data_IF_432603786273
#
_entry.id   IF_432603786273
#
_cell.length_a   1.000
_cell.length_b   1.000
_cell.length_c   1.000
_cell.angle_alpha   90.00
_cell.angle_beta   90.00
_cell.angle_gamma   90.00
#
_symmetry.space_group_name_H-M   'P 1'
#
loop_
_entity.id
_entity.type
_entity.pdbx_description
1 polymer ?
#
# COMPACT_ATOMS: atom_id res chain seq x y z
N UNK A 1 -3.99 -16.72 -8.37
CA UNK A 1 -3.43 -15.85 -7.71
C UNK A 1 -4.03 -16.35 -6.41
N UNK A 2 -3.18 -16.23 -5.12
CA UNK A 2 -3.44 -16.11 -3.63
C UNK A 2 -4.42 -14.97 -3.61
N UNK A 3 -5.87 -15.13 -3.07
CA UNK A 3 -6.52 -13.53 -2.95
C UNK A 3 -5.77 -12.43 -1.94
N UNK A 4 -5.05 -11.10 -1.77
CA UNK A 4 -4.52 -10.78 -1.06
C UNK A 4 -5.51 -9.64 -0.81
N UNK A 5 -5.50 -9.66 0.65
CA UNK A 5 -6.07 -8.53 1.04
C UNK A 5 -5.83 -7.03 1.15
N UNK A 6 -6.12 -5.99 1.10
CA UNK A 6 -6.30 -4.85 1.43
C UNK A 6 -6.48 -4.46 2.74
N UNK A 7 -5.59 -4.18 3.91
CA UNK A 7 -5.39 -3.38 4.95
C UNK A 7 -5.19 -2.24 5.12
N UNK A 8 -5.69 -1.26 5.66
CA UNK A 8 -5.48 -0.57 6.30
C UNK A 8 -5.84 0.19 7.95
N UNK A 9 -5.12 0.41 8.99
CA UNK A 9 -5.34 1.05 9.48
C UNK A 9 -5.21 2.98 10.05
N UNK A 10 -6.24 3.25 10.31
CA UNK A 10 -6.91 4.32 10.82
C UNK A 10 -6.25 4.63 12.14
N UNK A 11 -6.60 6.14 12.54
CA UNK A 11 -5.48 6.46 14.10
C UNK A 11 -5.77 5.91 15.44
N UNK A 12 -6.88 4.82 15.13
CA UNK A 12 -7.34 4.43 16.68
C UNK A 12 -8.23 3.15 15.98
N UNK A 13 -8.28 2.22 16.74
CA UNK A 13 -9.10 0.92 16.78
C UNK A 13 -10.43 1.04 16.14
N UNK A 14 -10.98 2.01 16.14
CA UNK A 14 -12.94 2.14 15.57
C UNK A 14 -12.81 2.47 14.09
N UNK A 15 -11.65 3.69 13.92
CA UNK A 15 -11.41 3.70 12.33
C UNK A 15 -10.06 2.89 11.09
N UNK A 16 -10.64 1.77 10.30
CA UNK A 16 -9.68 0.98 9.72
C UNK A 16 -10.94 0.39 8.19
N UNK A 17 -10.10 0.14 7.38
CA UNK A 17 -10.41 -0.50 6.43
C UNK A 17 -9.48 -2.11 6.33
N UNK A 18 -10.62 -3.11 5.49
CA UNK A 18 -10.20 -4.50 5.25
C UNK A 18 -10.83 -4.37 3.81
N UNK A 19 -10.15 -4.94 2.88
CA UNK A 19 -10.64 -5.15 1.18
C UNK A 19 -10.00 -6.83 1.30
N UNK A 20 -10.92 -7.70 0.38
CA UNK A 20 -10.65 -8.98 -0.13
C UNK A 20 -11.46 -9.00 -1.15
N UNK A 21 -11.40 -8.99 -2.58
CA UNK A 21 -12.30 -9.66 -3.58
C UNK A 21 -13.14 -8.69 -3.81
N UNK A 22 -15.14 -8.87 -3.77
CA UNK A 22 -15.70 -7.76 -3.92
C UNK A 22 -15.95 -7.13 -2.57
N UNK A 23 -15.36 -7.85 -1.59
CA UNK A 23 -16.32 -7.54 0.13
C UNK A 23 -14.83 -7.08 0.84
N UNK A 24 -15.66 -5.67 1.57
CA UNK A 24 -14.97 -5.43 2.25
C UNK A 24 -15.93 -4.85 3.70
N UNK A 25 -15.20 -4.19 4.63
CA UNK A 25 -15.16 -3.64 5.89
C UNK A 25 -15.00 -2.58 5.81
N UNK A 26 -15.44 -1.85 6.26
CA UNK A 26 -14.74 -0.39 6.94
C UNK A 26 -15.47 0.06 8.15
N UNK A 27 -14.73 0.55 8.96
CA UNK A 27 -15.51 1.14 10.41
C UNK A 27 -14.57 2.68 10.50
N UNK A 28 -15.86 3.64 10.75
CA UNK A 28 -14.98 4.77 11.15
C UNK A 28 -14.66 5.62 9.83
N UNK A 29 -14.54 5.26 8.81
CA UNK A 29 -13.92 5.36 7.97
C UNK A 29 -14.81 7.23 7.22
N UNK A 30 -14.49 7.81 6.47
CA UNK A 30 -15.61 9.27 6.13
C UNK A 30 -15.92 8.82 4.61
N UNK A 31 -17.01 9.74 4.58
CA UNK A 31 -17.86 9.26 3.17
C UNK A 31 -17.19 9.64 2.17
N UNK A 32 -15.84 10.15 1.80
CA UNK A 32 -15.10 10.78 0.47
C UNK A 32 -14.50 9.02 0.18
N UNK A 33 -13.98 8.06 1.18
CA UNK A 33 -13.73 7.05 1.01
C UNK A 33 -15.18 5.93 0.57
N UNK A 34 -16.27 6.40 0.78
CA UNK A 34 -17.52 5.64 0.44
C UNK A 34 -17.56 5.95 -1.04
N UNK A 35 -17.76 6.39 -1.39
CA UNK A 35 -17.54 6.70 -2.43
C UNK A 35 -16.66 6.18 -3.65
N UNK A 36 -15.80 6.54 -3.17
CA UNK A 36 -14.53 6.04 -4.25
C UNK A 36 -14.56 3.97 -3.95
N UNK A 37 -14.66 3.58 -2.54
CA UNK A 37 -14.88 2.31 -2.86
C UNK A 37 -15.95 1.64 -3.07
N UNK A 38 -17.06 2.41 -3.25
CA UNK A 38 -18.10 2.01 -4.10
C UNK A 38 -18.19 1.70 -5.35
N UNK A 39 -16.90 2.42 -6.48
CA UNK A 39 -16.49 2.35 -7.73
C UNK A 39 -15.09 1.68 -7.62
N UNK A 40 -14.35 1.44 -6.39
CA UNK A 40 -13.54 0.04 -6.83
C UNK A 40 -13.95 -1.50 -6.18
N UNK A 41 -14.16 -2.07 -7.01
CA UNK A 41 -13.86 -3.99 -6.53
C UNK A 41 -12.82 -4.07 -5.72
N UNK A 42 -13.00 -4.40 -4.47
CA UNK A 42 -11.96 -5.12 -3.49
C UNK A 42 -10.84 -5.50 -3.44
N UNK A 43 -10.57 -6.28 -5.02
CA UNK A 43 -10.03 -7.05 -5.41
C UNK A 43 -8.79 -6.02 -6.10
N UNK A 44 -9.31 -4.68 -7.09
CA UNK A 44 -8.80 -3.77 -7.50
C UNK A 44 -7.54 -3.16 -6.64
N UNK A 45 -8.29 -2.65 -5.42
CA UNK A 45 -7.07 -2.26 -4.44
C UNK A 45 -5.81 -2.89 -4.39
N UNK A 46 -4.83 -2.12 -4.81
CA UNK A 46 -3.98 -2.80 -4.62
C UNK A 46 -2.65 -2.15 -3.15
N UNK A 47 -3.49 -1.29 -2.72
CA UNK A 47 -3.04 -0.64 -0.92
C UNK A 47 -3.92 0.78 -0.98
N UNK A 48 -4.02 0.82 0.56
CA UNK A 48 -4.83 2.17 1.21
C UNK A 48 -3.84 2.53 1.84
N UNK A 49 -3.69 3.68 2.70
CA UNK A 49 -3.47 4.13 3.61
C UNK A 49 -4.18 5.44 4.03
N UNK A 50 -3.88 5.47 5.52
CA UNK A 50 -5.32 6.31 6.36
C UNK A 50 -3.89 7.13 7.09
N UNK A 51 -4.57 8.96 6.94
CA UNK A 51 -4.06 9.36 7.63
C UNK A 51 -4.88 9.79 9.48
N UNK A 52 -4.06 10.61 10.44
CA UNK A 52 -4.79 10.73 11.43
C UNK A 52 -5.63 11.09 11.67
N UNK A 53 -6.25 11.85 10.83
CA UNK A 53 -7.21 12.98 10.80
C UNK A 53 -8.94 11.69 9.89
N UNK A 54 -8.07 10.48 9.49
CA UNK A 54 -9.02 9.94 8.94
C UNK A 54 -8.92 10.20 7.18
N UNK A 55 -8.40 10.94 6.32
CA UNK A 55 -8.10 11.54 5.19
C UNK A 55 -6.99 10.06 5.09
N UNK A 56 -7.11 9.81 3.47
CA UNK A 56 -6.74 8.41 2.76
C UNK A 56 -6.15 8.60 1.56
N UNK A 57 -5.13 7.41 1.38
CA UNK A 57 -5.05 7.91 -0.39
C UNK A 57 -4.82 6.34 -0.68
N UNK A 58 -4.93 5.72 -1.43
CA UNK A 58 -5.77 4.39 -2.32
C UNK A 58 -5.22 4.43 -3.80
N UNK A 59 -4.57 3.34 -4.02
CA UNK A 59 -4.52 3.32 -5.66
C UNK A 59 -5.21 1.74 -5.66
N UNK A 60 -6.20 2.46 -7.02
CA UNK A 60 -6.84 1.37 -8.21
C UNK A 60 -5.49 0.46 -8.84
N UNK A 61 -5.85 -1.10 -8.55
CA UNK A 61 -5.08 -2.00 -9.36
C UNK A 61 -5.54 -2.43 -10.89
N UNK A 62 -6.99 -2.02 -11.15
CA UNK A 62 -7.21 -1.39 -12.19
C UNK A 62 -7.00 -0.20 -13.49
N UNK A 63 -7.20 0.88 -12.94
CA UNK A 63 -6.43 1.81 -13.87
C UNK A 63 -5.33 2.31 -13.25
N UNK A 64 -5.12 2.10 -12.59
CA UNK A 64 -3.36 2.27 -11.78
C UNK A 64 -3.08 3.46 -10.93
N UNK A 65 -4.03 4.32 -10.78
CA UNK A 65 -4.08 5.67 -10.64
C UNK A 65 -4.70 5.64 -9.08
N UNK A 66 -4.22 6.52 -8.38
CA UNK A 66 -3.97 6.80 -6.66
C UNK A 66 -5.08 8.04 -6.44
N UNK A 67 -5.79 7.60 -6.25
CA UNK A 67 -7.14 8.72 -5.21
C UNK A 67 -6.79 8.58 -3.88
N UNK A 68 -7.36 10.00 -4.09
CA UNK A 68 -7.10 10.38 -2.53
C UNK A 68 -7.55 11.50 -1.88
N UNK A 69 -8.21 11.70 -0.61
CA UNK A 69 -8.88 12.40 0.51
C UNK A 69 -8.17 14.39 -0.39
N UNK A 70 -9.10 14.99 -0.89
CA UNK A 70 -8.15 16.50 -0.53
C UNK A 70 -8.05 17.37 0.67
N UNK A 71 -8.27 16.63 1.82
CA UNK A 71 -8.53 17.19 3.36
C UNK A 71 -7.02 16.62 3.43
N UNK A 72 -6.22 15.98 3.02
CA UNK A 72 -4.63 15.40 3.23
C UNK A 72 -3.75 16.93 3.09
N UNK A 73 -2.45 16.81 3.59
CA UNK A 73 -1.72 18.26 3.44
C UNK A 73 -0.97 18.29 1.87
N UNK A 74 -1.04 19.69 1.74
CA UNK A 74 -0.69 20.13 0.25
C UNK A 74 0.51 19.57 -0.02
N UNK A 75 1.75 19.43 1.00
CA UNK A 75 2.58 19.16 0.59
C UNK A 75 3.12 17.78 -0.12
N UNK A 76 2.15 16.79 0.37
CA UNK A 76 1.73 14.92 0.08
C UNK A 76 0.89 15.02 -1.39
N UNK A 77 -0.27 16.16 -1.89
CA UNK A 77 -0.68 16.64 -2.53
C UNK A 77 -0.03 17.11 -3.22
N UNK A 78 1.30 18.01 -3.55
CA UNK A 78 2.08 18.45 -4.59
C UNK A 78 2.45 17.34 -4.84
N UNK A 79 2.98 16.13 -4.06
CA UNK A 79 4.22 14.87 -4.43
C UNK A 79 3.27 13.94 -5.79
N UNK A 80 1.47 13.66 -5.00
CA UNK A 80 0.74 12.83 -5.38
C UNK A 80 0.28 13.48 -6.94
N UNK A 81 0.06 14.93 -7.35
CA UNK A 81 -0.71 15.70 -8.50
C UNK A 81 0.41 15.78 -9.35
N UNK A 82 1.78 16.20 -8.73
CA UNK A 82 2.55 16.34 -9.75
C UNK A 82 2.98 14.98 -10.80
N UNK A 83 2.42 13.83 -10.59
CA UNK A 83 2.30 12.95 -11.54
C UNK A 83 0.88 12.20 -10.93
N UNK A 84 0.28 11.92 -11.62
CA UNK A 84 -1.33 11.14 -11.16
C UNK A 84 -1.47 10.31 -11.33
N UNK A 85 -0.03 9.21 -11.00
CA UNK A 85 0.34 7.27 -10.85
C UNK A 85 1.22 7.32 -10.10
N UNK A 86 1.69 8.11 -9.13
CA UNK A 86 2.01 7.79 -7.74
C UNK A 86 2.00 6.48 -6.89
N UNK A 87 3.01 5.92 -7.28
CA UNK A 87 3.05 4.55 -7.16
C UNK A 87 2.45 4.11 -5.62
N UNK A 88 3.63 4.32 -4.85
CA UNK A 88 2.69 4.35 -3.09
C UNK A 88 2.68 5.35 -2.68
N UNK A 89 1.57 5.80 -1.60
CA UNK A 89 1.68 6.92 -0.39
C UNK A 89 1.40 5.98 1.01
N UNK A 90 2.12 6.12 1.36
CA UNK A 90 1.88 5.99 3.18
C UNK A 90 1.91 7.78 3.67
N UNK A 91 0.95 7.37 5.11
CA UNK A 91 0.90 8.46 6.35
C UNK A 91 1.61 7.99 7.38
N UNK A 92 1.77 8.75 8.06
CA UNK A 92 2.22 8.39 9.79
C UNK A 92 1.61 8.44 10.43
N UNK A 93 2.39 8.43 11.73
CA UNK A 93 1.55 8.70 12.96
C UNK A 93 1.08 10.20 13.34
N UNK A 94 1.29 11.32 12.40
CA UNK A 94 1.00 12.57 12.51
C UNK A 94 1.01 13.60 10.85
N UNK A 95 0.23 14.08 11.46
CA UNK A 95 -1.03 15.11 10.24
C UNK A 95 0.11 15.13 8.49
N UNK A 96 1.44 15.95 9.40
CA UNK A 96 2.30 16.07 8.19
C UNK A 96 3.27 14.99 7.90
N UNK A 97 3.60 14.15 8.18
CA UNK A 97 4.14 12.95 8.19
C UNK A 97 3.93 11.99 6.77
N UNK A 98 4.81 11.76 5.85
CA UNK A 98 3.87 11.64 4.83
C UNK A 98 5.51 10.23 4.38
N UNK A 99 5.32 9.50 3.15
CA UNK A 99 6.11 9.19 2.27
C UNK A 99 5.24 9.16 0.80
N UNK A 100 5.80 9.70 0.10
CA UNK A 100 5.07 9.56 -1.31
C UNK A 100 6.14 8.98 -2.53
N UNK A 101 5.92 7.84 -2.70
CA UNK A 101 7.30 7.76 -4.67
C UNK A 101 6.32 7.64 -5.39
N UNK A 102 7.14 7.86 -6.60
CA UNK A 102 6.87 8.32 -8.02
C UNK A 102 7.91 7.34 -8.71
N UNK A 103 7.11 6.57 -9.71
CA UNK A 103 8.14 5.90 -10.78
C UNK A 103 8.44 6.96 -11.51
N UNK A 104 9.89 6.44 -11.60
CA UNK A 104 11.08 7.09 -12.79
C UNK A 104 11.53 8.55 -12.22
N UNK A 105 10.69 9.59 -11.15
CA UNK A 105 11.22 10.59 -10.60
C UNK A 105 11.23 10.63 -9.37
N UNK A 106 11.60 9.44 -8.43
CA UNK A 106 12.11 9.37 -6.92
C UNK A 106 10.81 9.51 -6.02
N UNK A 107 11.27 10.40 -5.05
CA UNK A 107 10.68 9.75 -3.93
C UNK A 107 10.52 11.38 -2.84
N UNK A 108 9.32 11.50 -2.06
CA UNK A 108 9.52 12.76 -1.27
C UNK A 108 8.91 12.17 -0.07
N UNK A 109 9.32 12.85 1.58
CA UNK A 109 8.59 12.37 2.63
C UNK A 109 8.96 13.74 3.22
N UNK A 110 8.00 13.86 4.37
CA UNK A 110 8.27 14.30 5.61
C UNK A 110 8.12 13.60 6.69
N UNK A 111 9.06 13.79 7.69
CA UNK A 111 9.87 13.03 8.34
C UNK A 111 9.92 13.84 9.65
N UNK A 112 9.94 13.25 11.37
CA UNK A 112 10.55 14.08 12.16
C UNK A 112 11.86 13.70 11.81
N UNK A 113 12.86 14.45 12.99
CA UNK A 113 14.25 15.10 12.87
C UNK A 113 14.50 13.69 13.21
N UNK A 114 14.06 12.97 14.47
CA UNK A 114 15.25 11.80 14.53
C UNK A 114 15.02 10.32 13.25
N UNK A 115 13.61 10.42 12.75
CA UNK A 115 13.20 9.79 11.85
C UNK A 115 14.40 10.00 10.50
N UNK A 116 14.15 11.37 10.14
CA UNK A 116 15.92 12.06 9.02
C UNK A 116 17.39 10.88 9.60
N UNK A 117 17.18 10.91 10.67
CA UNK A 117 18.73 10.52 11.36
C UNK A 117 19.26 9.20 10.85
N UNK A 118 17.52 8.71 11.08
CA UNK A 118 17.35 7.14 10.74
C UNK A 118 17.66 6.76 9.44
N UNK A 119 16.81 7.67 8.82
CA UNK A 119 16.85 7.55 6.87
C UNK A 119 18.40 7.81 6.66
N UNK A 120 19.31 8.33 7.20
CA UNK A 120 20.89 8.73 6.78
C UNK A 120 21.53 7.71 6.99
N UNK A 121 21.29 6.98 7.97
CA UNK A 121 22.01 5.92 8.28
C UNK A 121 21.60 4.68 7.33
N UNK A 122 20.17 4.36 7.07
CA UNK A 122 20.06 3.36 6.36
C UNK A 122 20.55 3.90 4.69
N UNK A 123 20.12 5.25 4.28
CA UNK A 123 20.91 5.57 2.98
C UNK A 123 22.33 5.55 3.17
N UNK A 124 23.23 6.04 4.01
CA UNK A 124 24.81 5.79 3.69
C UNK A 124 25.13 4.42 3.88
N UNK A 125 24.22 3.19 4.21
CA UNK A 125 24.82 1.71 4.37
C UNK A 125 24.65 1.34 2.92
N UNK A 126 23.84 1.59 2.14
CA UNK A 126 22.89 1.48 0.96
C UNK A 126 23.60 2.23 -0.35
N UNK A 127 24.21 3.32 0.07
CA UNK A 127 24.73 4.33 -0.88
C UNK A 127 23.84 4.84 -1.23
N UNK A 128 24.02 6.65 -1.35
CA UNK A 128 22.73 7.64 -1.60
C UNK A 128 21.83 7.55 -2.71
N UNK A 129 22.65 7.20 -4.06
CA UNK A 129 22.30 6.91 -5.33
C UNK A 129 21.21 5.79 -5.73
N UNK A 130 21.87 4.42 -4.75
CA UNK A 130 20.88 3.29 -4.62
C UNK A 130 19.77 3.97 -4.45
N UNK A 131 20.02 3.97 -2.81
CA UNK A 131 18.85 4.35 -2.24
C UNK A 131 17.96 5.26 -2.47
N UNK A 132 17.99 5.93 -3.46
CA UNK A 132 16.84 6.79 -3.68
C UNK A 132 16.52 6.64 -5.50
N UNK A 133 17.07 5.65 -5.89
CA UNK A 133 17.01 4.89 -7.38
C UNK A 133 16.24 3.72 -6.95
N UNK A 134 15.81 3.08 -5.41
CA UNK A 134 15.39 1.68 -5.61
C UNK A 134 14.23 2.22 -4.14
N UNK A 135 14.17 3.00 -3.84
CA UNK A 135 12.94 3.14 -2.58
C UNK A 135 12.40 3.12 -3.57
N UNK A 136 11.17 2.46 -3.01
CA UNK A 136 9.51 1.73 -3.25
C UNK A 136 8.60 2.71 -2.27
N UNK A 137 9.10 2.82 -1.04
CA UNK A 137 7.84 3.39 -0.18
C UNK A 137 8.96 3.51 1.38
N UNK A 138 7.82 4.03 2.38
CA UNK A 138 8.34 4.10 3.90
C UNK A 138 6.75 3.67 4.38
N UNK A 139 7.27 2.24 5.44
CA UNK A 139 5.75 2.17 5.98
C UNK A 139 6.10 2.36 7.18
N UNK A 140 5.20 3.56 7.91
CA UNK A 140 5.37 4.37 9.66
C UNK A 140 4.54 3.74 10.08
N UNK A 141 5.09 2.93 11.36
CA UNK A 141 4.53 2.38 12.47
C UNK A 141 4.51 3.21 13.95
N UNK A 142 3.96 2.46 15.06
CA UNK A 142 3.84 3.37 16.11
C UNK A 142 5.15 3.93 16.38
N UNK A 143 5.45 5.40 16.57
CA UNK A 143 6.53 5.94 17.25
C UNK A 143 7.57 5.91 16.34
N UNK A 144 8.67 5.93 16.40
CA UNK A 144 9.43 5.70 15.01
C UNK A 144 10.11 5.09 14.31
N UNK A 145 9.24 3.81 14.35
CA UNK A 145 9.13 2.72 13.88
C UNK A 145 9.16 2.60 12.11
N UNK A 146 10.00 2.45 11.32
CA UNK A 146 9.47 2.76 10.25
C UNK A 146 10.29 1.21 9.38
N UNK A 147 9.88 0.99 8.05
CA UNK A 147 10.41 -0.10 7.12
C UNK A 147 10.13 0.49 5.90
N UNK A 148 11.65 0.11 5.06
CA UNK A 148 12.11 0.90 3.78
C UNK A 148 12.07 -0.20 2.43
N UNK A 149 10.85 -0.09 1.57
CA UNK A 149 11.17 -0.93 1.50
C UNK A 149 11.83 -0.61 -0.37
N UNK A 150 12.55 -1.80 -0.94
CA UNK A 150 13.35 -1.89 -2.03
C UNK A 150 12.90 -2.51 -3.22
N UNK A 151 13.54 -2.39 -4.08
CA UNK A 151 13.55 -3.66 -5.29
C UNK A 151 13.90 -4.42 -5.09
N UNK A 152 14.61 -4.58 -4.01
CA UNK A 152 15.22 -6.23 -4.42
C UNK A 152 15.34 -6.43 -2.77
N UNK A 153 15.34 -5.79 -1.25
CA UNK A 153 15.34 -6.18 -0.69
C UNK A 153 14.42 -5.37 0.38
N UNK A 154 14.48 -4.94 1.69
CA UNK A 154 13.94 -4.04 2.53
C UNK A 154 15.03 -3.54 3.41
N UNK A 155 14.87 -2.59 4.62
CA UNK A 155 15.57 -1.80 5.59
C UNK A 155 14.26 -1.89 6.25
N UNK A 156 14.95 -1.62 8.24
CA UNK A 156 13.69 -1.47 8.86
C UNK A 156 14.40 -0.78 10.13
N UNK A 157 13.91 -0.11 10.48
CA UNK A 157 14.46 0.53 11.79
C UNK A 157 13.03 0.66 12.77
N UNK A 158 12.99 0.15 14.24
CA UNK A 158 12.45 -0.28 15.43
C UNK A 158 12.76 0.66 16.53
N UNK A 159 11.71 1.43 16.82
CA UNK A 159 11.81 2.37 18.16
C UNK A 159 11.96 1.50 19.25
N UNK A 160 12.38 1.44 20.65
CA UNK A 160 12.55 0.99 21.51
C UNK A 160 11.75 -0.10 22.32
N UNK A 161 10.26 0.76 21.81
CA UNK A 161 9.31 -0.14 22.28
C UNK A 161 8.62 -1.17 21.34
N UNK A 162 9.49 -1.63 20.25
CA UNK A 162 9.13 -2.65 19.21
C UNK A 162 10.45 -3.38 19.23
N UNK A 163 11.74 -3.40 19.94
CA UNK A 163 12.46 -4.18 20.05
C UNK A 163 12.11 -5.30 20.79
N UNK A 164 12.84 -6.57 20.09
CA UNK A 164 12.61 -7.63 20.69
C UNK A 164 10.66 -8.28 20.30
N UNK A 165 9.83 -7.46 19.81
CA UNK A 165 8.63 -7.87 19.28
C UNK A 165 8.72 -8.96 18.47
N UNK A 166 7.24 -9.19 18.02
CA UNK A 166 6.83 -10.70 17.39
C UNK A 166 7.42 -9.91 15.69
N UNK A 167 6.81 -8.55 15.93
CA UNK A 167 7.19 -7.60 14.14
C UNK A 167 8.79 -7.87 14.06
N UNK A 168 9.12 -7.64 14.96
CA UNK A 168 10.83 -7.65 14.66
C UNK A 168 11.20 -8.71 14.16
N UNK A 169 10.47 -9.46 14.91
CA UNK A 169 11.89 -11.03 15.05
C UNK A 169 11.02 -11.37 13.43
N UNK A 170 10.15 -10.78 13.13
CA UNK A 170 9.50 -11.64 11.77
C UNK A 170 10.27 -10.66 10.61
N UNK A 171 10.42 -9.49 10.88
CA UNK A 171 11.57 -9.00 9.96
C UNK A 171 12.78 -8.98 9.73
N UNK A 172 13.41 -9.72 10.95
CA UNK A 172 14.33 -10.32 10.93
C UNK A 172 14.38 -11.55 10.32
N UNK A 173 13.55 -12.21 10.32
CA UNK A 173 13.32 -14.02 9.48
C UNK A 173 13.47 -13.47 7.98
N UNK A 174 12.99 -12.62 7.58
CA UNK A 174 12.50 -12.19 6.10
C UNK A 174 14.28 -11.82 5.49
N UNK A 175 14.30 -10.57 6.24
CA UNK A 175 15.60 -9.52 5.58
C UNK A 175 16.78 -10.62 5.91
N UNK A 176 16.81 -11.32 6.81
CA UNK A 176 18.32 -12.72 6.81
C UNK A 176 18.35 -13.31 5.69
N UNK A 177 17.21 -13.72 5.51
CA UNK A 177 17.38 -15.11 3.90
C UNK A 177 17.52 -14.79 2.72
N UNK A 178 17.90 -16.04 1.95
CA UNK A 178 19.15 -16.28 1.30
C UNK A 178 18.34 -16.63 -0.42
N UNK A 179 17.89 -15.78 -1.16
CA UNK A 179 17.79 -14.34 -1.01
C UNK A 179 17.61 -13.69 0.37
N UNK A 180 17.42 -12.87 0.35
CA UNK A 180 16.47 -11.61 1.22
C UNK A 180 15.67 -11.28 0.36
N UNK A 181 13.83 -11.34 1.39
CA UNK A 181 12.74 -11.07 0.62
C UNK A 181 12.57 -9.50 0.63
N UNK A 182 11.54 -9.50 -0.47
CA UNK A 182 11.04 -7.85 -0.61
C UNK A 182 9.78 -7.58 0.60
N UNK A 183 9.79 -6.29 1.13
CA UNK A 183 8.09 -5.80 1.69
C UNK A 183 7.45 -5.43 0.44
N UNK A 184 6.38 -5.85 0.09
CA UNK A 184 5.62 -5.57 -0.85
C UNK A 184 4.98 -3.98 -0.57
N UNK A 185 4.54 -3.58 -1.41
CA UNK A 185 3.60 -1.67 -1.24
C UNK A 185 2.03 -2.39 -0.60
N UNK A 186 1.46 -1.66 0.41
CA UNK A 186 -0.04 -2.59 1.29
C UNK A 186 0.71 -2.84 2.30
N UNK A 187 1.97 -3.10 2.65
CA UNK A 187 2.14 -3.52 4.07
C UNK A 187 2.05 -2.49 5.10
N UNK A 188 1.18 -2.31 6.02
CA UNK A 188 0.94 -1.88 7.30
C UNK A 188 1.38 -2.06 8.50
N UNK A 189 1.82 -1.25 8.86
CA UNK A 189 2.34 -0.84 10.66
C UNK A 189 0.99 -0.33 11.46
N UNK A 190 0.94 -0.66 12.57
CA UNK A 190 -0.32 0.17 13.47
C UNK A 190 0.05 1.37 13.96
N UNK A 191 -0.61 2.52 14.01
CA UNK A 191 0.04 3.77 14.36
C UNK A 191 -0.18 3.49 15.89
N UNK A 192 -0.74 3.31 16.33
CA UNK A 192 -0.98 3.10 17.84
C UNK A 192 -0.80 2.18 18.60
N UNK A 193 -0.48 0.98 17.92
CA UNK A 193 0.13 -0.16 18.90
C UNK A 193 1.54 -1.19 17.83
N UNK A 194 2.38 -1.23 18.63
CA UNK A 194 3.65 -2.22 17.98
C UNK A 194 2.97 -3.57 17.37
N UNK A 195 2.36 -4.30 18.48
CA UNK A 195 2.03 -5.63 18.21
C UNK A 195 0.91 -5.70 17.07
N UNK A 196 0.28 -4.97 16.52
CA UNK A 196 -0.62 -4.78 15.22
C UNK A 196 -0.05 -4.72 14.16
N UNK A 197 -0.12 -5.64 13.43
CA UNK A 197 1.01 -5.58 11.32
C UNK A 197 0.04 -6.23 10.63
N UNK A 198 0.03 -5.88 9.35
CA UNK A 198 0.00 -6.64 8.26
C UNK A 198 1.16 -6.53 7.17
N UNK A 199 1.82 -7.33 7.24
CA UNK A 199 2.91 -7.49 6.19
C UNK A 199 2.73 -8.63 5.18
N UNK A 200 3.36 -8.11 4.09
CA UNK A 200 2.99 -9.03 2.66
C UNK A 200 4.96 -9.12 2.49
N UNK A 201 5.09 -10.32 2.65
CA UNK A 201 6.70 -10.62 1.99
C UNK A 201 7.14 -11.17 0.73
N UNK A 202 7.62 -10.71 -0.39
CA UNK A 202 7.68 -11.44 -1.27
C UNK A 202 9.25 -12.05 -1.66
N UNK A 203 9.20 -13.57 -2.20
CA UNK A 203 10.64 -14.02 -2.53
C UNK A 203 10.80 -13.39 -4.16
N UNK A 204 11.83 -12.94 -3.66
CA UNK A 204 12.28 -12.18 -5.71
C UNK A 204 12.60 -13.39 -6.29
N UNK A 205 12.66 -14.67 -6.12
CA UNK A 205 13.28 -15.43 -7.11
C UNK A 205 11.89 -15.83 -7.90
N UNK A 206 11.27 -16.62 -6.78
CA UNK A 206 10.02 -17.61 -7.13
C UNK A 206 8.73 -16.70 -7.56
N UNK A 207 8.65 -15.00 -6.99
CA UNK A 207 7.68 -14.00 -6.98
C UNK A 207 6.67 -14.82 -5.78
N UNK A 208 6.87 -16.09 -4.89
CA UNK A 208 5.42 -15.87 -4.08
C UNK A 208 5.82 -15.13 -2.65
N UNK A 209 4.07 -14.98 -2.48
CA UNK A 209 4.00 -13.36 -1.60
C UNK A 209 3.17 -14.94 -0.42
N UNK A 210 4.19 -14.43 1.05
CA UNK A 210 3.33 -14.33 2.39
C UNK A 210 3.15 -13.27 2.70
N UNK A 211 1.72 -13.54 3.58
CA UNK A 211 1.42 -12.47 4.26
C UNK A 211 1.12 -12.79 5.88
N UNK A 212 1.84 -12.12 6.71
CA UNK A 212 1.65 -11.92 8.33
C UNK A 212 0.63 -11.02 8.98
N UNK A 213 -0.09 -11.25 9.60
CA UNK A 213 -0.89 -10.41 10.73
C UNK A 213 -0.61 -10.70 11.79
N UNK A 214 -0.90 -9.96 12.94
CA UNK A 214 -1.44 -9.73 14.01
C UNK A 214 -2.53 -8.40 14.24
N UNK A 215 -3.81 -8.59 14.15
CA UNK A 215 -4.74 -7.69 14.04
C UNK A 215 -5.56 -7.25 15.21
N UNK A 216 -6.39 -6.28 15.33
CA UNK A 216 -7.46 -6.03 16.58
C UNK A 216 -8.39 -6.96 16.53
N UNK A 217 -8.71 -7.51 17.93
CA UNK A 217 -9.86 -8.74 17.49
C UNK A 217 -10.92 -8.79 16.95
N UNK A 218 -11.83 -7.36 16.71
CA UNK A 218 -12.42 -7.12 15.79
C UNK A 218 -12.36 -7.20 14.47
N UNK A 219 -10.98 -6.18 14.35
CA UNK A 219 -10.49 -6.42 13.02
C UNK A 219 -9.93 -7.97 12.05
N UNK A 220 -9.64 -8.59 13.20
CA UNK A 220 -9.29 -10.35 12.58
C UNK A 220 -10.11 -11.18 12.48
N UNK A 221 -11.37 -10.52 13.22
CA UNK A 221 -12.93 -11.22 13.34
C UNK A 221 -13.62 -10.85 11.62
N UNK A 222 -13.77 -9.34 11.07
CA UNK A 222 -13.93 -9.53 10.30
C UNK A 222 -13.48 -9.45 8.60
N UNK A 223 -11.90 -9.48 9.01
CA UNK A 223 -10.75 -10.53 7.89
C UNK A 223 -11.51 -11.71 7.83
N UNK A 224 -11.89 -12.72 8.48
CA UNK A 224 -12.24 -14.43 8.53
C UNK A 224 -13.32 -13.76 7.88
N UNK A 225 -14.68 -13.26 8.40
CA UNK A 225 -15.66 -13.07 7.50
C UNK A 225 -15.29 -12.82 6.34
N UNK A 226 -14.55 -11.83 5.84
CA UNK A 226 -14.51 -11.53 4.68
C UNK A 226 -13.63 -12.67 3.67
N UNK A 227 -13.16 -13.35 4.23
CA UNK A 227 -12.45 -14.71 3.88
C UNK A 227 -13.50 -15.90 3.61
N UNK A 228 -14.36 -16.43 4.75
CA UNK A 228 -15.37 -16.99 4.89
C UNK A 228 -16.00 -16.60 3.73
N UNK A 229 -16.86 -15.13 3.49
CA UNK A 229 -17.69 -14.88 2.22
C UNK A 229 -16.79 -14.86 0.92
N UNK A 230 -15.76 -14.57 0.64
CA UNK A 230 -15.01 -14.75 -0.31
C UNK A 230 -14.98 -16.16 -1.09
N UNK A 231 -14.85 -16.84 -0.37
CA UNK A 231 -14.58 -18.42 -0.47
C UNK A 231 -16.17 -18.78 -1.18
N UNK A 232 -17.19 -18.62 -0.73
CA UNK A 232 -18.88 -18.86 -1.67
C UNK A 232 -18.70 -19.19 -3.03
N UNK A 233 -18.97 -20.12 -3.54
CA UNK A 233 -19.57 -19.60 -4.84
C UNK A 233 -19.77 -18.55 -5.61
N UNK A 234 -21.10 -17.95 -5.03
CA UNK A 234 -21.53 -17.06 -5.35
C UNK A 234 -20.62 -15.97 -5.64
N UNK A 235 -19.83 -15.56 -4.27
CA UNK A 235 -18.65 -14.26 -4.70
C UNK A 235 -17.80 -14.45 -5.62
N UNK A 236 -17.53 -15.85 -5.86
CA UNK A 236 -16.50 -16.60 -7.03
C UNK A 236 -16.92 -16.62 -7.80
N UNK A 237 -17.94 -16.65 -8.32
CA UNK A 237 -18.66 -16.54 -9.65
C UNK A 237 -19.04 -14.98 -9.75
N UNK A 238 -19.44 -13.92 -8.85
CA UNK A 238 -19.45 -12.47 -8.81
C UNK A 238 -17.77 -12.05 -9.10
N UNK A 239 -17.00 -12.23 -8.39
CA UNK A 239 -15.31 -11.76 -8.66
C UNK A 239 -14.83 -12.30 -10.42
N UNK A 240 -15.44 -13.28 -10.78
CA UNK A 240 -14.74 -13.80 -12.01
C UNK A 240 -15.47 -13.19 -12.93
N UNK A 241 -17.11 -12.76 -13.27
CA UNK A 241 -17.84 -12.16 -13.98
C UNK A 241 -17.26 -10.62 -13.85
N UNK A 242 -16.85 -9.87 -12.81
CA UNK A 242 -16.25 -8.71 -12.75
C UNK A 242 -14.82 -8.82 -13.32
N UNK A 243 -13.85 -9.50 -13.28
CA UNK A 243 -12.84 -9.73 -13.99
C UNK A 243 -12.90 -9.63 -15.37
N UNK A 244 -14.03 -10.42 -16.10
CA UNK A 244 -14.26 -10.50 -17.16
C UNK A 244 -14.60 -9.11 -18.03
N UNK A 245 -15.73 -8.25 -17.12
CA UNK A 245 -15.80 -6.99 -17.86
C UNK A 245 -14.82 -6.01 -17.11
N UNK A 246 -13.70 -6.45 -16.28
CA UNK A 246 -12.94 -5.51 -16.55
C UNK A 246 -11.89 -5.15 -17.54
N UNK A 247 -11.48 -6.67 -18.01
CA UNK A 247 -10.72 -7.21 -18.97
C UNK A 247 -11.17 -6.44 -20.14
N UNK A 248 -12.34 -6.72 -20.45
CA UNK A 248 -12.98 -6.29 -21.47
C UNK A 248 -13.00 -4.69 -21.91
N UNK A 249 -13.49 -4.21 -20.58
CA UNK A 249 -12.85 -2.84 -20.57
C UNK A 249 -11.47 -2.01 -21.00
N UNK A 250 -10.67 -3.00 -20.15
CA UNK A 250 -9.18 -2.82 -20.35
C UNK A 250 -8.43 -2.81 -22.07
N UNK A 251 -9.34 -3.88 -22.69
CA UNK A 251 -9.08 -4.32 -23.96
C UNK A 251 -9.66 -3.04 -24.60
N UNK A 252 -10.61 -2.84 -24.40
CA UNK A 252 -11.37 -1.95 -25.25
C UNK A 252 -10.42 -0.51 -25.13
N UNK A 253 -10.06 0.40 -23.87
CA UNK A 253 -9.43 1.27 -23.72
C UNK A 253 -8.18 0.98 -24.29
N UNK A 254 -7.25 -0.17 -24.75
CA UNK A 254 -5.97 -0.32 -24.83
C UNK A 254 -5.98 -0.13 -26.53
N UNK A 255 -7.57 -0.61 -27.75
CA UNK A 255 -7.76 -0.60 -28.39
C UNK A 255 -8.11 0.73 -29.34
N UNK A 256 -8.86 1.80 -28.50
CA UNK A 256 -8.95 3.04 -28.78
C UNK A 256 -7.47 4.19 -28.26
N UNK A 257 -6.48 3.79 -27.64
CA UNK A 257 -5.86 3.86 -27.57
C UNK A 257 -4.55 4.07 -28.72
N UNK A 258 -4.34 2.50 -29.24
CA UNK A 258 -4.11 1.97 -30.53
C UNK A 258 -4.29 3.00 -31.36
N UNK A 259 -5.73 3.04 -31.94
CA UNK A 259 -6.37 3.30 -32.79
C UNK A 259 -5.64 5.37 -33.15
N UNK A 260 -6.30 5.67 -31.68
CA UNK A 260 -5.79 6.69 -31.52
C UNK A 260 -4.01 7.20 -31.98
N UNK A 261 -3.31 6.75 -31.77
CA UNK A 261 -1.81 6.47 -32.41
C UNK A 261 -1.76 6.71 -33.45
N UNK A 262 -2.51 5.91 -34.10
CA UNK A 262 -2.33 5.00 -35.66
C UNK A 262 -3.22 5.95 -36.48
N UNK A 263 -4.43 6.75 -36.02
CA UNK A 263 -4.69 8.21 -36.53
C UNK A 263 -3.74 9.36 -36.33
N UNK A 264 -3.18 9.52 -35.87
CA UNK A 264 -2.21 10.43 -35.37
C UNK A 264 -0.91 9.97 -36.29
N UNK A 265 -0.77 8.84 -36.75
CA UNK A 265 0.82 8.89 -37.56
C UNK A 265 0.12 9.07 -38.96
N UNK A 266 -1.12 8.68 -39.06
CA UNK A 266 -1.98 9.05 -40.51
C UNK A 266 -2.08 10.35 -41.30
N UNK A 267 -2.32 11.40 -39.61
CA UNK A 267 -2.18 12.51 -40.06
C UNK A 267 -0.94 13.23 -40.51
N UNK A 268 0.22 12.77 -40.48
CA UNK A 268 1.99 13.41 -40.96
C UNK A 268 2.30 13.17 -41.91
N UNK A 269 1.68 13.04 -42.92
CA UNK A 269 1.74 12.82 -44.52
C UNK A 269 0.82 13.82 -45.12
#
# INVERSE_FOLDING_TARGET
MANVPVIAFGPNPDIYYIGLGLRYYMSGMPASVQNTIQKWPAMQLKWMSIDVDGAWAARDGGSLRTEYDTTITQPAIDKIVAFPTAEYVTFGTTKDMYCAVTPGNGWGASLEDEQIDSLQQVKASMGEQLFDQTLKGIVFGKGMTMIFLFSGSFSYYTDREAEGSQMESLLNEYIYRQPSWTVEPGSVLCPWSIDYYFLKFKNPQTGEIKMHWNLPPTMDANLADLQATFNTPEAQQAIANRQQLGLVQAISNYNVSLSAANALRQTWW
#
